data_IF_062467220847
#
_entry.id   IF_062467220847
#
_cell.length_a   1.000
_cell.length_b   1.000
_cell.length_c   1.000
_cell.angle_alpha   90.00
_cell.angle_beta   90.00
_cell.angle_gamma   90.00
#
_symmetry.space_group_name_H-M   'P 1'
#
loop_
_entity.id
_entity.type
_entity.pdbx_description
1 polymer ?
#
# COMPACT_ATOMS: atom_id res chain seq x y z
N UNK A 1 39.73 70.56 -55.98
CA UNK A 1 38.73 71.12 -54.66
C UNK A 1 37.96 69.83 -54.41
N UNK A 2 38.07 69.48 -53.32
CA UNK A 2 37.74 67.92 -53.07
C UNK A 2 36.28 67.63 -52.59
N UNK A 3 35.75 67.18 -53.57
CA UNK A 3 34.06 66.48 -53.40
C UNK A 3 34.15 65.23 -52.68
N UNK A 4 33.08 65.86 -51.67
CA UNK A 4 33.14 64.78 -50.50
C UNK A 4 31.91 64.29 -50.70
N UNK A 5 32.33 62.97 -50.63
CA UNK A 5 31.33 61.44 -50.54
C UNK A 5 30.41 61.63 -49.84
N UNK A 6 28.92 61.23 -50.16
CA UNK A 6 27.68 61.26 -49.59
C UNK A 6 27.17 59.02 -49.92
N UNK A 7 27.58 58.89 -48.71
CA UNK A 7 27.17 57.44 -49.27
C UNK A 7 25.85 57.18 -48.32
N UNK A 8 24.96 56.77 -48.81
CA UNK A 8 23.36 56.10 -47.87
C UNK A 8 24.16 55.07 -47.26
N UNK A 9 24.22 54.94 -46.24
CA UNK A 9 24.06 53.59 -45.46
C UNK A 9 22.87 53.36 -44.57
N UNK A 10 22.22 52.49 -45.75
CA UNK A 10 20.88 51.62 -44.88
C UNK A 10 21.22 50.59 -44.02
N UNK A 11 20.77 51.47 -42.56
CA UNK A 11 20.76 50.33 -41.03
C UNK A 11 19.44 49.52 -41.64
N UNK A 12 19.59 48.55 -41.58
CA UNK A 12 19.14 47.15 -41.85
C UNK A 12 18.93 46.49 -40.52
N UNK A 13 17.76 46.74 -39.63
CA UNK A 13 17.50 46.23 -38.18
C UNK A 13 17.32 44.89 -38.28
N UNK A 14 18.11 44.19 -37.50
CA UNK A 14 18.09 42.84 -37.96
C UNK A 14 17.24 42.44 -36.27
N UNK A 15 15.93 42.65 -36.47
CA UNK A 15 15.24 41.69 -35.25
C UNK A 15 15.91 40.87 -34.36
N UNK A 16 16.20 40.55 -33.61
CA UNK A 16 17.02 39.15 -32.98
C UNK A 16 15.30 38.35 -32.21
N UNK A 17 15.22 37.24 -32.30
CA UNK A 17 13.94 36.79 -31.35
C UNK A 17 14.52 36.89 -30.17
N UNK A 18 13.80 37.36 -29.56
CA UNK A 18 13.79 37.54 -27.56
C UNK A 18 13.43 35.93 -27.38
N UNK A 19 14.06 35.10 -27.24
CA UNK A 19 14.22 33.93 -26.47
C UNK A 19 13.24 34.61 -25.19
N UNK A 20 11.89 33.71 -25.28
CA UNK A 20 11.50 34.42 -23.72
C UNK A 20 11.84 33.28 -23.01
N UNK A 21 12.49 33.91 -22.02
CA UNK A 21 13.38 33.21 -20.90
C UNK A 21 12.01 32.47 -19.69
N UNK A 22 11.61 31.54 -19.51
CA UNK A 22 11.28 30.57 -19.39
C UNK A 22 11.21 30.94 -17.90
N UNK A 23 10.31 31.80 -16.99
CA UNK A 23 10.77 31.74 -15.53
C UNK A 23 11.41 30.09 -14.82
N UNK A 24 12.48 30.39 -14.02
CA UNK A 24 12.84 28.67 -13.54
C UNK A 24 11.72 28.71 -12.67
N UNK A 25 10.87 27.71 -12.90
CA UNK A 25 10.16 26.98 -12.10
C UNK A 25 10.46 27.18 -10.21
N UNK A 26 9.52 27.90 -9.49
CA UNK A 26 9.96 27.84 -7.73
C UNK A 26 9.66 25.96 -7.77
N UNK A 27 10.82 26.04 -6.85
CA UNK A 27 10.75 24.45 -6.18
C UNK A 27 9.95 24.48 -5.79
N UNK A 28 9.02 23.57 -5.98
CA UNK A 28 7.61 22.41 -5.03
C UNK A 28 7.62 22.52 -3.66
N UNK A 29 7.11 22.96 -3.52
CA UNK A 29 7.28 22.77 -1.54
C UNK A 29 6.77 21.80 -1.59
N UNK A 30 7.85 21.16 -0.42
CA UNK A 30 8.36 20.15 0.28
C UNK A 30 6.71 19.59 0.49
N UNK A 31 6.29 18.59 0.57
CA UNK A 31 4.90 18.04 1.44
C UNK A 31 4.96 17.64 2.74
N UNK A 32 4.53 18.20 3.52
CA UNK A 32 4.53 17.57 5.10
C UNK A 32 5.09 16.29 5.61
N UNK A 33 5.56 15.65 6.81
CA UNK A 33 5.94 14.85 6.95
C UNK A 33 4.98 13.80 6.84
N UNK A 34 3.71 14.75 7.62
CA UNK A 34 2.60 13.67 7.89
C UNK A 34 2.20 13.35 6.74
N UNK A 35 1.91 14.32 5.35
CA UNK A 35 1.55 13.88 3.88
C UNK A 35 2.18 12.37 3.44
N UNK A 36 3.62 13.00 3.86
CA UNK A 36 5.06 11.94 3.08
C UNK A 36 3.78 10.36 3.77
N UNK A 37 4.12 10.44 5.27
CA UNK A 37 4.24 9.36 5.85
C UNK A 37 2.82 8.60 5.12
N UNK A 38 1.70 9.28 5.45
CA UNK A 38 0.35 8.67 4.62
C UNK A 38 0.07 7.84 3.56
N UNK A 39 1.06 8.70 2.72
CA UNK A 39 1.16 8.09 1.04
C UNK A 39 2.12 7.01 1.30
N UNK A 40 3.26 6.84 1.72
CA UNK A 40 3.94 6.18 1.87
C UNK A 40 3.18 4.48 2.55
N UNK A 41 2.53 5.20 3.96
CA UNK A 41 1.91 3.52 4.25
C UNK A 41 0.59 2.95 3.22
N UNK A 42 -0.06 4.11 2.60
CA UNK A 42 -1.06 3.84 1.48
C UNK A 42 -0.39 2.56 0.74
N UNK A 43 0.76 3.17 -0.10
CA UNK A 43 1.08 2.42 -1.11
C UNK A 43 2.10 1.16 -0.43
N UNK A 44 1.93 0.93 0.31
CA UNK A 44 2.55 -0.47 1.31
C UNK A 44 1.48 -1.33 0.94
N UNK A 45 0.44 -0.59 1.70
CA UNK A 45 -0.84 -1.66 2.34
C UNK A 45 -1.74 -1.79 0.70
N UNK A 46 -1.58 -0.97 0.11
CA UNK A 46 -1.85 -0.92 -1.57
C UNK A 46 -1.16 -2.57 -1.97
N UNK A 47 0.24 -2.33 -1.74
CA UNK A 47 1.03 -3.08 -2.50
C UNK A 47 0.49 -4.35 -1.87
N UNK A 48 0.50 -4.35 -0.19
CA UNK A 48 0.45 -5.95 0.61
C UNK A 48 -0.83 -6.72 -0.37
N UNK A 49 -2.22 -6.23 -0.49
CA UNK A 49 -2.96 -6.58 -1.22
C UNK A 49 -2.95 -7.64 -2.55
N UNK A 50 -2.43 -6.21 -3.63
CA UNK A 50 -2.26 -6.85 -4.72
C UNK A 50 -1.05 -8.13 -4.67
N UNK A 51 0.15 -8.00 -3.65
CA UNK A 51 1.00 -9.58 -3.70
C UNK A 51 0.41 -10.57 -3.50
N UNK A 52 -1.12 -10.51 -2.24
CA UNK A 52 -1.62 -11.68 -1.92
C UNK A 52 -2.45 -12.17 -3.05
N UNK A 53 -3.30 -11.04 -4.04
CA UNK A 53 -4.30 -11.20 -5.24
C UNK A 53 -3.82 -12.49 -6.43
N UNK A 54 -2.50 -12.12 -6.61
CA UNK A 54 -1.55 -12.54 -7.33
C UNK A 54 -1.36 -14.14 -6.83
N UNK A 55 -0.93 -13.89 -5.37
CA UNK A 55 -0.95 -15.38 -5.03
C UNK A 55 -2.24 -16.24 -5.45
N UNK A 56 -3.20 -15.66 -5.20
CA UNK A 56 -4.46 -16.05 -5.02
C UNK A 56 -4.93 -16.70 -6.07
N UNK A 57 -4.86 -15.59 -7.34
CA UNK A 57 -5.15 -16.14 -8.72
C UNK A 57 -3.85 -17.19 -8.72
N UNK A 58 -3.11 -17.23 -9.03
CA UNK A 58 -1.67 -18.12 -9.30
C UNK A 58 -1.73 -19.44 -8.45
N UNK A 59 -2.14 -19.59 -7.78
CA UNK A 59 -3.08 -21.03 -6.62
C UNK A 59 -3.83 -21.59 -7.53
N UNK A 60 -4.98 -20.75 -8.12
CA UNK A 60 -5.63 -21.20 -8.30
C UNK A 60 -5.96 -21.58 -10.00
N UNK A 61 -4.34 -20.78 -10.82
CA UNK A 61 -4.37 -21.74 -11.80
C UNK A 61 -3.61 -22.49 -11.90
N UNK A 62 -2.67 -22.80 -10.62
CA UNK A 62 -2.04 -24.22 -10.23
C UNK A 62 -0.32 -23.71 -11.16
N UNK A 63 -0.45 -22.54 -11.17
CA UNK A 63 0.85 -22.07 -11.49
C UNK A 63 2.06 -21.73 -10.25
N UNK A 64 2.36 -22.64 -9.86
CA UNK A 64 3.86 -22.44 -8.78
C UNK A 64 4.57 -21.95 -8.74
N UNK A 65 5.18 -21.70 -10.06
CA UNK A 65 6.10 -20.54 -9.96
C UNK A 65 5.85 -19.28 -9.67
N UNK A 66 4.75 -18.78 -10.27
CA UNK A 66 3.92 -17.87 -10.23
C UNK A 66 3.55 -17.28 -8.65
N UNK A 67 2.76 -18.75 -8.06
CA UNK A 67 2.75 -18.55 -6.87
C UNK A 67 3.85 -18.44 -6.03
N UNK A 68 4.74 -18.91 -5.79
CA UNK A 68 6.35 -18.39 -5.17
C UNK A 68 6.90 -17.35 -5.15
N UNK A 69 6.56 -16.67 -6.26
CA UNK A 69 7.29 -15.32 -6.66
C UNK A 69 5.97 -14.11 -5.91
N UNK A 70 4.65 -14.88 -5.86
CA UNK A 70 3.77 -13.76 -5.50
C UNK A 70 4.14 -14.28 -4.22
N UNK A 71 4.09 -15.30 -3.32
CA UNK A 71 4.25 -15.11 -1.88
C UNK A 71 5.63 -14.77 -1.26
N UNK A 72 6.93 -14.99 -1.65
CA UNK A 72 8.06 -14.33 -1.81
C UNK A 72 7.67 -12.76 -1.16
N UNK A 73 7.19 -12.09 -2.26
CA UNK A 73 6.59 -10.67 -2.18
C UNK A 73 5.35 -10.17 -0.85
N UNK A 74 4.94 -11.10 -0.64
CA UNK A 74 3.72 -10.55 0.42
C UNK A 74 4.55 -10.60 1.46
N UNK A 75 5.81 -11.50 1.81
CA UNK A 75 6.68 -11.59 2.76
C UNK A 75 7.84 -10.21 2.72
N UNK A 76 8.48 -10.02 1.75
CA UNK A 76 8.87 -8.70 1.51
C UNK A 76 8.60 -7.49 1.73
N UNK A 77 7.14 -7.50 1.13
CA UNK A 77 6.10 -6.16 1.61
C UNK A 77 5.86 -6.25 3.07
N UNK A 78 5.33 -7.26 3.74
CA UNK A 78 4.72 -7.42 5.13
C UNK A 78 5.91 -6.84 5.99
N UNK A 79 7.29 -7.07 5.60
CA UNK A 79 8.74 -6.60 6.30
C UNK A 79 8.86 -5.32 6.22
N UNK A 80 8.84 -4.60 4.89
CA UNK A 80 8.26 -3.25 5.06
C UNK A 80 7.39 -2.49 5.71
N UNK A 81 6.25 -2.82 5.66
CA UNK A 81 5.13 -2.50 6.45
C UNK A 81 5.41 -2.54 7.78
N UNK A 82 6.13 -3.63 8.56
CA UNK A 82 6.05 -4.03 9.86
C UNK A 82 7.49 -2.70 10.04
N UNK A 83 8.68 -2.85 9.13
CA UNK A 83 9.44 -1.82 9.43
C UNK A 83 9.25 -0.24 9.41
N UNK A 84 8.00 -0.12 9.06
CA UNK A 84 7.63 1.10 8.89
C UNK A 84 7.68 2.21 10.29
N UNK A 85 7.09 1.26 11.07
CA UNK A 85 6.39 1.94 12.80
C UNK A 85 8.09 1.69 13.55
N UNK A 86 9.21 0.98 13.19
CA UNK A 86 10.52 0.75 13.73
C UNK A 86 10.82 2.28 14.13
N UNK A 87 10.72 3.20 13.75
CA UNK A 87 11.22 4.96 13.75
C UNK A 87 10.95 5.36 14.68
N UNK A 88 9.46 5.05 15.13
CA UNK A 88 8.26 5.40 16.38
C UNK A 88 8.47 4.50 17.48
N UNK A 89 8.73 3.06 17.33
CA UNK A 89 8.12 2.42 18.45
C UNK A 89 9.78 1.22 18.92
N UNK A 90 10.77 1.02 17.83
CA UNK A 90 11.68 0.55 18.40
C UNK A 90 11.77 -0.42 16.99
N UNK A 91 12.66 -1.51 17.12
CA UNK A 91 12.86 -2.85 15.89
C UNK A 91 11.84 -3.65 17.16
N UNK A 92 12.10 -4.20 17.95
CA UNK A 92 11.22 -5.15 18.74
C UNK A 92 10.14 -4.96 18.30
N UNK A 93 9.40 -4.04 18.05
CA UNK A 93 7.74 -3.77 18.44
C UNK A 93 6.96 -3.71 16.57
N UNK A 94 8.24 -3.35 15.46
CA UNK A 94 8.79 -3.96 14.20
C UNK A 94 8.19 -5.30 13.62
N UNK A 95 9.16 -6.23 14.72
CA UNK A 95 9.42 -7.33 14.59
C UNK A 95 8.17 -8.20 14.88
N UNK A 96 7.81 -7.56 16.32
CA UNK A 96 6.13 -8.36 16.82
C UNK A 96 5.35 -8.16 15.84
N UNK A 97 5.38 -6.48 15.28
CA UNK A 97 4.09 -6.69 13.91
C UNK A 97 4.51 -7.18 12.80
N UNK A 98 5.63 -7.86 12.18
CA UNK A 98 5.76 -8.61 11.22
C UNK A 98 5.33 -10.21 11.43
N UNK A 99 5.68 -10.53 12.68
CA UNK A 99 5.32 -11.95 13.15
C UNK A 99 3.79 -12.30 12.99
N UNK A 100 3.02 -11.05 13.49
CA UNK A 100 1.56 -10.93 13.45
C UNK A 100 1.27 -11.03 11.79
N UNK A 101 1.76 -10.20 11.16
CA UNK A 101 1.04 -10.03 9.90
C UNK A 101 2.03 -11.19 8.93
N UNK A 102 2.96 -11.86 9.52
CA UNK A 102 3.22 -13.35 8.97
C UNK A 102 1.92 -14.21 9.23
N UNK A 103 1.00 -14.12 10.31
CA UNK A 103 0.29 -15.02 10.63
C UNK A 103 -1.06 -14.66 9.96
N UNK A 104 -1.33 -13.18 9.73
CA UNK A 104 -2.36 -13.11 8.95
C UNK A 104 -2.02 -13.44 7.36
N UNK A 105 -0.94 -13.51 6.88
CA UNK A 105 -0.33 -13.48 5.57
C UNK A 105 -0.53 -15.53 5.17
N UNK A 106 -0.12 -16.06 6.41
CA UNK A 106 -0.40 -17.07 6.87
C UNK A 106 -1.98 -18.34 6.51
N UNK A 107 -2.56 -17.30 7.18
CA UNK A 107 -3.85 -17.56 7.45
C UNK A 107 -4.45 -17.66 5.98
N UNK A 108 -4.27 -16.42 5.85
CA UNK A 108 -5.27 -16.57 4.21
C UNK A 108 -4.57 -17.09 2.96
N UNK A 109 -3.28 -17.36 2.89
CA UNK A 109 -2.58 -18.60 2.71
C UNK A 109 -3.51 -19.88 2.25
N UNK A 110 -3.40 -20.36 3.61
CA UNK A 110 -4.18 -21.46 4.08
C UNK A 110 -5.47 -21.76 3.64
N UNK A 111 -6.63 -20.93 3.34
CA UNK A 111 -7.66 -20.51 2.85
C UNK A 111 -7.69 -20.93 1.48
N UNK A 112 -6.66 -20.11 0.77
CA UNK A 112 -6.29 -20.11 -0.68
C UNK A 112 -6.35 -21.62 -0.99
N UNK A 113 -5.39 -22.43 -0.54
CA UNK A 113 -4.79 -23.76 -0.58
C UNK A 113 -6.09 -25.06 -0.01
N UNK A 114 -6.46 -24.41 0.95
CA UNK A 114 -7.91 -25.55 1.15
C UNK A 114 -8.99 -24.94 0.47
N UNK A 115 -9.11 -24.15 -0.25
CA UNK A 115 -9.93 -23.92 -1.40
C UNK A 115 -9.48 -24.54 -2.89
N UNK A 116 -8.35 -24.86 -3.44
CA UNK A 116 -7.22 -25.17 -4.16
C UNK A 116 -8.34 -26.90 -3.83
N UNK A 117 -7.82 -27.25 -3.02
CA UNK A 117 -7.78 -28.84 -2.19
C UNK A 117 -9.22 -29.29 -1.88
N UNK A 118 -10.04 -28.34 -1.93
CA UNK A 118 -11.61 -28.37 -1.65
C UNK A 118 -12.00 -28.71 -0.44
N UNK A 119 -11.02 -28.47 0.68
CA UNK A 119 -10.71 -29.07 1.88
C UNK A 119 -11.41 -28.37 3.00
N UNK A 120 -13.12 -28.47 2.69
CA UNK A 120 -13.99 -27.42 3.76
C UNK A 120 -13.65 -27.62 5.10
N UNK A 121 -12.78 -28.28 5.89
CA UNK A 121 -12.14 -28.21 7.00
C UNK A 121 -11.53 -27.20 7.41
N UNK A 122 -10.36 -27.37 6.44
CA UNK A 122 -9.17 -26.39 6.28
C UNK A 122 -9.47 -25.04 5.83
N UNK A 123 -10.28 -24.92 5.14
CA UNK A 123 -11.06 -23.39 5.14
C UNK A 123 -11.59 -22.94 6.64
N UNK A 124 -12.33 -23.44 7.41
CA UNK A 124 -13.00 -23.27 8.40
C UNK A 124 -12.04 -22.99 9.45
N UNK A 125 -10.84 -23.78 9.61
CA UNK A 125 -9.54 -23.58 10.63
C UNK A 125 -8.90 -22.23 9.65
N UNK A 126 -8.65 -22.03 8.99
CA UNK A 126 -7.84 -20.70 8.00
C UNK A 126 -8.86 -19.50 8.60
N UNK A 127 -10.29 -19.55 8.66
CA UNK A 127 -11.14 -18.86 8.95
C UNK A 127 -10.86 -18.23 10.42
N UNK A 128 -10.81 -19.21 11.40
CA UNK A 128 -10.41 -19.44 12.91
C UNK A 128 -9.01 -18.39 12.77
N UNK A 129 -8.60 -19.04 12.29
CA UNK A 129 -6.92 -18.72 12.19
C UNK A 129 -6.74 -16.86 12.17
N UNK A 130 -7.48 -16.24 10.79
CA UNK A 130 -7.34 -15.14 10.64
C UNK A 130 -8.41 -14.52 11.53
N UNK A 131 -9.49 -14.90 12.34
CA UNK A 131 -9.91 -14.54 12.99
C UNK A 131 -8.85 -13.69 14.21
N UNK A 132 -8.45 -15.26 14.87
CA UNK A 132 -7.56 -15.19 15.94
C UNK A 132 -6.59 -14.00 15.77
N UNK A 133 -5.69 -14.03 14.34
CA UNK A 133 -4.86 -12.98 14.47
C UNK A 133 -5.43 -11.55 14.28
N UNK A 134 -6.36 -11.33 13.54
CA UNK A 134 -6.92 -9.93 14.11
C UNK A 134 -7.22 -9.49 15.20
N UNK A 135 -7.68 -10.38 16.09
CA UNK A 135 -7.50 -9.78 17.25
C UNK A 135 -6.30 -9.61 17.84
N UNK A 136 -4.91 -10.67 17.50
CA UNK A 136 -3.69 -10.19 17.87
C UNK A 136 -3.58 -9.03 17.37
N UNK A 137 -3.49 -8.40 16.71
CA UNK A 137 -2.52 -7.53 15.57
C UNK A 137 -3.77 -6.14 16.13
N UNK A 138 -4.89 -6.32 16.70
CA UNK A 138 -5.69 -5.12 16.88
C UNK A 138 -5.23 -5.08 18.76
N UNK A 139 -5.22 -5.81 19.58
CA UNK A 139 -4.90 -5.89 20.57
C UNK A 139 -2.97 -5.21 20.87
N UNK A 140 -2.33 -5.83 19.60
CA UNK A 140 -0.98 -4.94 19.46
C UNK A 140 -0.71 -3.77 19.10
N UNK A 141 -1.55 -3.20 18.17
CA UNK A 141 -1.52 -1.74 17.39
C UNK A 141 -2.53 -0.86 18.51
N UNK A 142 -3.26 -1.11 19.79
CA UNK A 142 -4.00 -0.43 20.28
C UNK A 142 -3.34 -0.48 21.46
N UNK A 143 -2.40 -1.54 21.95
CA UNK A 143 -1.62 -1.72 23.30
C UNK A 143 -0.18 -0.56 22.88
N UNK A 144 -0.07 -0.40 21.76
CA UNK A 144 1.23 0.81 21.23
C UNK A 144 0.58 1.92 20.78
N UNK A 145 -0.91 2.47 20.34
CA UNK A 145 -1.44 3.46 20.55
C UNK A 145 -2.39 3.42 20.88
N UNK A 146 -2.90 4.87 21.84
CA UNK A 146 -4.37 5.10 22.06
C UNK A 146 -5.01 5.46 21.24
N UNK A 147 -4.71 6.42 19.95
CA UNK A 147 -5.60 6.57 19.08
C UNK A 147 -6.16 5.74 18.34
N UNK A 148 -6.21 4.46 18.34
CA UNK A 148 -6.23 2.99 18.36
C UNK A 148 -7.60 2.31 18.63
N UNK A 149 -8.63 2.23 18.93
CA UNK A 149 -9.17 1.81 19.64
C UNK A 149 -9.54 -0.12 19.12
N UNK A 150 -9.16 -0.68 19.81
CA UNK A 150 -9.02 -2.16 19.35
C UNK A 150 -10.66 -2.76 19.29
N UNK A 151 -11.53 -2.50 19.58
CA UNK A 151 -12.69 -2.88 18.94
C UNK A 151 -12.74 -2.48 17.47
N UNK A 152 -12.48 -0.98 17.12
CA UNK A 152 -12.32 -0.55 15.83
C UNK A 152 -11.50 -1.02 14.65
N UNK A 153 -10.30 -1.66 15.41
CA UNK A 153 -9.19 -2.03 14.57
C UNK A 153 -9.71 -3.97 14.10
N UNK A 154 -10.32 -4.51 15.32
CA UNK A 154 -10.94 -5.76 15.29
C UNK A 154 -11.72 -5.62 14.06
N UNK A 155 -12.67 -5.06 13.91
CA UNK A 155 -13.90 -4.63 12.89
C UNK A 155 -12.91 -4.64 11.60
N UNK A 156 -12.18 -3.84 11.38
CA UNK A 156 -11.34 -3.19 10.00
C UNK A 156 -10.92 -4.63 9.68
N UNK A 157 -10.66 -5.16 10.27
CA UNK A 157 -9.11 -6.26 10.36
C UNK A 157 -9.68 -7.77 10.13
N UNK A 158 -10.98 -8.01 10.56
CA UNK A 158 -11.73 -8.77 9.60
C UNK A 158 -12.44 -9.08 8.98
N UNK A 159 -12.91 -7.40 8.71
CA UNK A 159 -13.31 -7.24 7.03
C UNK A 159 -12.58 -7.25 6.01
N UNK A 160 -10.82 -7.08 6.71
CA UNK A 160 -9.91 -6.93 5.69
C UNK A 160 -9.79 -8.38 5.66
N UNK A 161 -9.75 -9.27 6.08
CA UNK A 161 -9.86 -10.67 6.45
C UNK A 161 -10.82 -11.35 5.53
N UNK A 162 -12.30 -10.80 5.19
CA UNK A 162 -13.08 -11.31 4.53
C UNK A 162 -13.20 -10.70 3.66
N UNK A 163 -12.34 -10.05 2.74
CA UNK A 163 -12.40 -9.56 1.65
C UNK A 163 -11.58 -10.43 0.55
N UNK A 164 -10.52 -10.72 1.43
CA UNK A 164 -9.37 -12.15 0.88
C UNK A 164 -10.20 -13.49 1.00
N UNK A 165 -11.24 -13.58 1.59
CA UNK A 165 -12.14 -14.78 1.43
C UNK A 165 -12.44 -15.00 0.98
N UNK A 166 -13.70 -13.38 0.05
CA UNK A 166 -13.90 -13.67 -0.73
C UNK A 166 -13.58 -13.10 -1.89
N UNK A 167 -12.32 -12.76 -2.33
CA UNK A 167 -11.85 -12.81 -3.32
C UNK A 167 -11.13 -14.33 -3.36
N UNK A 168 -10.84 -14.91 -2.57
CA UNK A 168 -10.45 -15.98 -3.27
C UNK A 168 -11.43 -16.97 -3.31
N UNK A 169 -12.09 -16.95 -2.95
CA UNK A 169 -14.23 -17.78 -3.52
C UNK A 169 -14.10 -17.64 -5.03
N UNK A 170 -14.61 -16.19 -5.23
CA UNK A 170 -14.75 -15.56 -6.28
C UNK A 170 -13.91 -16.22 -7.61
N UNK A 171 -12.71 -16.33 -6.88
CA UNK A 171 -11.57 -17.07 -8.26
C UNK A 171 -11.98 -18.48 -8.52
N UNK A 172 -12.19 -19.10 -7.35
CA UNK A 172 -12.56 -21.01 -7.54
C UNK A 172 -13.64 -20.65 -8.33
N UNK A 173 -14.85 -20.17 -8.53
CA UNK A 173 -15.97 -19.89 -8.93
C UNK A 173 -15.93 -19.33 -10.06
N UNK A 174 -14.41 -18.67 -10.77
CA UNK A 174 -14.71 -18.45 -11.91
C UNK A 174 -15.32 -17.29 -11.75
N UNK A 175 -15.84 -16.42 -10.98
CA UNK A 175 -16.40 -14.65 -11.08
C UNK A 175 -15.41 -13.82 -10.93
N UNK A 176 -14.54 -13.13 -11.72
CA UNK A 176 -13.92 -12.79 -12.25
C UNK A 176 -14.76 -10.99 -11.94
N UNK A 177 -16.05 -10.96 -12.61
CA UNK A 177 -16.57 -9.66 -12.55
C UNK A 177 -17.13 -9.07 -10.99
N UNK A 178 -17.63 -10.69 -9.97
CA UNK A 178 -17.31 -10.46 -8.87
C UNK A 178 -16.26 -10.14 -8.13
N UNK A 179 -14.65 -10.67 -8.22
CA UNK A 179 -13.75 -10.33 -8.08
C UNK A 179 -13.10 -9.19 -8.38
N UNK A 180 -13.81 -7.73 -9.13
CA UNK A 180 -13.26 -6.96 -9.77
C UNK A 180 -14.12 -5.87 -8.53
N UNK A 181 -15.26 -6.23 -8.12
CA UNK A 181 -16.42 -5.49 -7.40
C UNK A 181 -15.10 -5.89 -5.65
N UNK A 182 -15.04 -7.02 -5.34
CA UNK A 182 -14.43 -7.22 -4.42
C UNK A 182 -12.64 -6.42 -4.24
N UNK A 183 -12.36 -6.48 -5.03
CA UNK A 183 -10.93 -5.68 -5.37
C UNK A 183 -11.43 -4.10 -4.68
N UNK A 184 -12.32 -4.12 -5.48
CA UNK A 184 -12.20 -2.34 -5.75
C UNK A 184 -12.46 -1.81 -4.21
N UNK A 185 -13.74 -2.64 -4.07
CA UNK A 185 -13.83 -2.86 -1.93
C UNK A 185 -12.97 -2.27 -1.08
N UNK A 186 -11.96 -3.59 -1.57
CA UNK A 186 -10.79 -4.09 -0.45
C UNK A 186 -9.20 -3.01 -0.89
N UNK A 187 -9.36 -2.54 -1.74
CA UNK A 187 -8.73 -1.43 -2.27
C UNK A 187 -8.59 0.16 -1.35
N UNK A 188 -10.19 0.35 -1.47
CA UNK A 188 -10.86 1.26 -0.81
C UNK A 188 -10.77 1.29 0.66
N UNK A 189 -11.11 -0.13 1.39
CA UNK A 189 -11.24 -0.40 2.63
C UNK A 189 -9.42 -0.44 3.55
N UNK A 190 -8.50 -1.52 2.47
CA UNK A 190 -7.08 -0.58 2.89
C UNK A 190 -6.21 0.40 3.16
N UNK A 191 -7.01 1.84 2.20
CA UNK A 191 -6.69 3.02 2.39
C UNK A 191 -7.09 3.41 3.32
N UNK A 192 -8.30 3.27 3.95
CA UNK A 192 -8.55 4.16 5.10
C UNK A 192 -8.28 3.05 6.46
N UNK A 193 -7.82 1.96 6.44
CA UNK A 193 -7.06 1.03 7.56
C UNK A 193 -5.37 1.97 7.20
N UNK A 194 -5.45 1.91 6.50
CA UNK A 194 -3.44 3.00 6.08
C UNK A 194 -3.87 4.59 6.75
N UNK A 195 -4.65 5.29 6.20
CA UNK A 195 -5.36 6.36 6.92
C UNK A 195 -5.46 6.47 8.13
N UNK A 196 -5.72 5.21 8.80
CA UNK A 196 -6.66 5.22 10.32
C UNK A 196 -5.21 5.04 10.92
N UNK A 197 -4.21 4.25 10.62
CA UNK A 197 -2.98 4.16 11.25
C UNK A 197 -2.30 5.10 11.43
N UNK A 198 -2.10 6.17 10.30
CA UNK A 198 -1.46 6.83 9.80
C UNK A 198 -1.15 8.25 10.61
N UNK A 199 -3.03 8.15 10.89
CA UNK A 199 -3.50 9.34 11.85
C UNK A 199 -3.09 8.82 13.17
N UNK A 200 -2.97 7.66 13.68
CA UNK A 200 -2.50 7.33 14.86
C UNK A 200 -1.51 7.82 15.15
N UNK A 201 -0.66 7.85 14.18
CA UNK A 201 0.55 7.96 14.41
C UNK A 201 0.70 9.38 14.53
N UNK A 202 0.73 10.14 14.02
CA UNK A 202 0.59 11.90 13.94
C UNK A 202 -0.01 12.43 14.89
N UNK A 203 -0.77 11.57 15.73
CA UNK A 203 -1.78 12.00 17.17
C UNK A 203 -0.69 11.51 18.04
N UNK A 204 -0.04 10.90 18.05
CA UNK A 204 0.87 9.92 19.38
C UNK A 204 1.70 11.11 18.70
N UNK A 205 2.71 10.82 18.24
CA UNK A 205 4.21 11.80 17.95
C UNK A 205 3.86 13.22 17.10
N UNK A 206 3.23 14.00 17.40
CA UNK A 206 3.42 15.09 17.08
C UNK A 206 4.29 15.94 16.54
N UNK A 207 5.84 15.69 16.92
CA UNK A 207 6.76 16.20 16.90
C UNK A 207 7.59 15.91 15.79
N UNK A 208 7.20 13.90 15.67
CA UNK A 208 7.60 13.80 14.27
C UNK A 208 6.93 13.97 12.65
N UNK A 209 6.17 14.62 12.85
CA UNK A 209 4.72 14.81 11.66
C UNK A 209 4.75 16.43 11.48
#
# INVERSE_FOLDING_TARGET
MNIKTLALLLLAFCAQPVWSQTPAASPAAADSPALTTRLALRDLWVEHIFWIRNYALANQSADQKQAKVAADQVVDNATKIANSIAPLYGQPAADQLLKLLAGHWGAVKHYSDATVAKDAKGKQAAVTELTSNAKAIAAFLAGANPNLPEVTLVTMLSAHGGHHITQIDEFAAHDYAGEARTWAMMRTHILALADALTGALVKQFPDKF
#
